data_IF_511917748713
#
_entry.id   IF_511917748713
#
_cell.length_a   1.000
_cell.length_b   1.000
_cell.length_c   1.000
_cell.angle_alpha   90.00
_cell.angle_beta   90.00
_cell.angle_gamma   90.00
#
_symmetry.space_group_name_H-M   'P 1'
#
loop_
_entity.id
_entity.type
_entity.pdbx_description
1 polymer ?
#
# COMPACT_ATOMS: atom_id res chain seq x y z
N UNK A 1 7.16 -3.74 48.37
CA UNK A 1 7.56 -2.63 47.34
C UNK A 1 7.31 -3.64 46.19
N UNK A 2 7.76 -4.65 46.48
CA UNK A 2 7.91 -5.87 45.02
C UNK A 2 6.37 -5.45 44.21
N UNK A 3 5.39 -5.51 44.45
CA UNK A 3 4.54 -5.31 44.02
C UNK A 3 3.87 -3.94 43.05
N UNK A 4 4.54 -2.80 43.76
CA UNK A 4 4.57 -1.36 43.09
C UNK A 4 5.59 -1.31 42.09
N UNK A 5 6.49 -2.32 42.02
CA UNK A 5 7.54 -1.91 40.90
C UNK A 5 7.00 -3.15 39.68
N UNK A 6 6.38 -4.09 39.79
CA UNK A 6 5.93 -5.36 38.95
C UNK A 6 4.69 -3.85 38.22
N UNK A 7 4.10 -3.07 38.58
CA UNK A 7 2.79 -2.64 38.24
C UNK A 7 3.33 -1.98 37.80
N UNK A 8 4.71 -1.14 37.85
CA UNK A 8 5.14 0.37 37.03
C UNK A 8 6.14 -0.24 36.08
N UNK A 9 6.53 -1.63 35.82
CA UNK A 9 7.31 -2.04 35.07
C UNK A 9 6.22 -2.67 33.77
N UNK A 10 4.79 -2.88 34.38
CA UNK A 10 3.88 -3.72 33.67
C UNK A 10 3.10 -2.32 32.73
N UNK A 11 3.17 -1.06 32.99
CA UNK A 11 2.55 0.03 32.48
C UNK A 11 3.92 0.46 31.92
N UNK A 12 4.91 0.40 31.93
CA UNK A 12 5.95 1.00 30.89
C UNK A 12 6.04 0.16 29.78
N UNK A 13 5.76 -1.46 30.25
CA UNK A 13 5.61 -2.18 28.81
C UNK A 13 4.63 -2.28 28.01
N UNK A 14 3.31 -1.58 28.77
CA UNK A 14 2.35 -1.98 27.55
C UNK A 14 2.46 -0.05 27.10
N UNK A 15 3.03 0.69 27.59
CA UNK A 15 3.40 2.09 27.01
C UNK A 15 4.18 1.99 25.82
N UNK A 16 4.99 1.08 25.64
CA UNK A 16 6.16 1.06 24.95
C UNK A 16 5.74 0.30 23.63
N UNK A 17 4.79 -0.60 24.04
CA UNK A 17 4.21 -1.36 23.14
C UNK A 17 3.01 -0.98 22.30
N UNK A 18 2.20 0.24 22.71
CA UNK A 18 1.35 1.24 22.16
C UNK A 18 2.41 2.07 21.50
N UNK A 19 2.78 2.85 21.43
CA UNK A 19 3.93 3.73 20.93
C UNK A 19 4.44 3.09 19.64
N UNK A 20 5.01 1.62 19.81
CA UNK A 20 5.58 1.25 18.84
C UNK A 20 4.28 0.30 17.74
N UNK A 21 3.03 0.11 18.61
CA UNK A 21 1.89 0.21 17.44
C UNK A 21 1.78 1.20 16.37
N UNK A 22 1.59 2.31 16.98
CA UNK A 22 1.12 3.80 16.66
C UNK A 22 2.33 3.89 15.27
N UNK A 23 3.47 3.72 15.61
CA UNK A 23 4.60 4.11 14.91
C UNK A 23 4.43 2.91 13.32
N UNK A 24 3.94 1.71 13.93
CA UNK A 24 4.02 0.62 12.99
C UNK A 24 2.46 0.86 11.90
N UNK A 25 1.62 1.51 12.23
CA UNK A 25 0.12 1.82 11.65
C UNK A 25 1.00 3.20 10.74
N UNK A 26 1.23 3.90 11.62
CA UNK A 26 1.76 5.23 10.88
C UNK A 26 2.94 4.65 9.19
N UNK A 27 3.77 4.13 9.68
CA UNK A 27 4.80 3.75 8.67
C UNK A 27 4.28 2.59 7.39
N UNK A 28 3.07 1.79 8.07
CA UNK A 28 2.21 1.14 7.13
C UNK A 28 1.48 1.94 6.02
N UNK A 29 0.62 2.82 6.72
CA UNK A 29 0.32 3.88 6.22
C UNK A 29 1.42 4.55 5.25
N UNK A 30 2.28 5.04 5.44
CA UNK A 30 2.92 5.62 4.86
C UNK A 30 3.68 5.15 3.47
N UNK A 31 3.87 3.46 3.76
CA UNK A 31 4.55 2.81 2.76
C UNK A 31 3.20 2.30 1.42
N UNK A 32 2.16 1.91 2.04
CA UNK A 32 1.27 2.12 1.46
C UNK A 32 1.03 3.20 0.11
N UNK A 33 0.86 4.50 0.63
CA UNK A 33 1.10 5.41 -0.55
C UNK A 33 2.38 5.58 -1.10
N UNK A 34 3.45 5.74 -0.64
CA UNK A 34 4.67 5.17 -1.52
C UNK A 34 4.52 4.01 -2.66
N UNK A 35 4.00 3.44 -2.24
CA UNK A 35 3.88 2.08 -3.43
C UNK A 35 2.70 2.51 -4.67
N UNK A 36 1.49 3.16 -4.01
CA UNK A 36 0.41 4.38 -4.96
C UNK A 36 1.22 5.00 -5.57
N UNK A 37 2.12 5.47 -5.12
CA UNK A 37 2.54 6.16 -5.96
C UNK A 37 3.63 5.82 -7.00
N UNK A 38 4.79 4.51 -7.02
CA UNK A 38 5.26 4.05 -7.57
C UNK A 38 4.53 3.96 -8.36
N UNK A 39 3.87 3.22 -8.18
CA UNK A 39 2.55 2.05 -9.43
C UNK A 39 1.83 3.49 -10.45
N UNK A 40 1.21 4.62 -9.59
CA UNK A 40 1.60 5.73 -10.62
C UNK A 40 3.00 6.07 -11.76
N UNK A 41 3.43 6.03 -11.16
CA UNK A 41 5.29 6.33 -11.98
C UNK A 41 5.42 5.76 -13.05
N UNK A 42 5.32 4.17 -12.63
CA UNK A 42 5.24 2.93 -13.70
C UNK A 42 4.00 2.66 -14.99
N UNK A 43 3.30 3.46 -14.31
CA UNK A 43 1.78 3.76 -15.42
C UNK A 43 2.44 4.63 -16.45
N UNK A 44 2.91 5.99 -15.30
CA UNK A 44 2.96 7.31 -16.26
C UNK A 44 4.42 6.69 -17.40
N UNK A 45 5.48 6.30 -16.86
CA UNK A 45 6.56 5.72 -17.83
C UNK A 45 6.20 5.12 -19.28
N UNK A 46 5.74 3.68 -18.70
CA UNK A 46 4.92 3.24 -19.76
C UNK A 46 4.28 3.57 -20.58
N UNK A 47 3.24 3.96 -19.86
CA UNK A 47 2.34 5.33 -20.86
C UNK A 47 3.04 5.63 -22.23
N UNK A 48 3.95 7.39 -21.72
CA UNK A 48 4.66 8.08 -22.52
C UNK A 48 3.97 9.06 -22.89
N UNK A 49 4.33 9.47 -24.03
CA UNK A 49 3.70 9.87 -25.07
C UNK A 49 2.85 9.09 -25.91
N UNK A 50 2.40 7.85 -25.95
CA UNK A 50 1.43 7.26 -26.58
C UNK A 50 0.20 7.29 -26.45
N UNK A 51 -0.84 8.44 -27.48
CA UNK A 51 -2.50 8.31 -26.99
C UNK A 51 -2.85 7.20 -26.76
N UNK A 52 -2.54 6.04 -27.33
CA UNK A 52 -3.26 4.79 -27.31
C UNK A 52 -2.90 4.06 -25.68
N UNK A 53 -1.62 4.00 -25.05
CA UNK A 53 -1.33 3.73 -23.73
C UNK A 53 -1.85 4.76 -22.88
N UNK A 54 -1.70 5.95 -23.13
CA UNK A 54 -2.80 7.22 -22.41
C UNK A 54 -4.41 6.65 -21.70
N UNK A 55 -4.88 6.24 -23.31
CA UNK A 55 -6.21 6.11 -22.91
C UNK A 55 -6.32 4.66 -22.35
N UNK A 56 -5.75 3.38 -22.22
CA UNK A 56 -5.62 2.82 -21.41
C UNK A 56 -5.21 2.75 -20.08
N UNK A 57 -4.48 4.01 -19.70
CA UNK A 57 -4.09 3.68 -18.48
C UNK A 57 -5.07 4.91 -17.71
N UNK A 58 -5.93 5.78 -18.65
CA UNK A 58 -7.11 6.71 -18.09
C UNK A 58 -8.03 5.30 -17.87
N UNK A 59 -8.70 4.77 -19.03
CA UNK A 59 -9.29 4.10 -18.79
C UNK A 59 -9.41 2.88 -17.11
N UNK A 60 -8.37 2.52 -17.13
CA UNK A 60 -8.13 1.60 -15.93
C UNK A 60 -8.28 2.71 -14.16
N UNK A 61 -7.81 4.04 -14.36
CA UNK A 61 -7.91 4.77 -13.25
C UNK A 61 -9.49 4.76 -13.39
N UNK A 62 -10.64 5.27 -14.43
CA UNK A 62 -12.20 4.99 -14.05
C UNK A 62 -12.36 4.39 -14.20
N UNK A 63 -12.15 2.98 -14.07
CA UNK A 63 -12.80 1.94 -13.81
C UNK A 63 -12.17 1.04 -12.51
N UNK A 64 -10.85 1.34 -12.38
CA UNK A 64 -10.49 -0.05 -11.67
C UNK A 64 -10.35 0.90 -10.10
N UNK A 65 -9.85 2.47 -10.27
CA UNK A 65 -9.49 2.91 -9.01
C UNK A 65 -10.69 4.34 -8.74
N UNK A 66 -11.10 5.40 -9.33
CA UNK A 66 -11.68 5.61 -9.31
C UNK A 66 -13.37 5.12 -8.29
N UNK A 67 -14.08 4.15 -8.41
CA UNK A 67 -14.90 3.37 -8.49
C UNK A 67 -14.65 3.09 -6.28
N UNK A 68 -13.52 2.95 -6.05
CA UNK A 68 -13.24 2.60 -4.85
C UNK A 68 -12.94 3.55 -3.47
N UNK A 69 -13.92 4.88 -3.73
CA UNK A 69 -14.14 5.92 -2.86
C UNK A 69 -13.89 5.43 -1.44
N UNK A 70 -14.43 4.31 -0.82
CA UNK A 70 -14.20 3.86 0.73
C UNK A 70 -12.08 3.26 1.39
N UNK A 71 -11.91 4.14 2.40
CA UNK A 71 -10.44 4.07 2.37
C UNK A 71 -10.44 2.79 3.63
N UNK A 72 -11.38 1.89 3.30
CA UNK A 72 -11.28 1.02 4.83
C UNK A 72 -11.25 -0.73 3.42
N UNK A 73 -11.94 -0.42 3.08
CA UNK A 73 -11.68 -1.28 1.55
C UNK A 73 -10.48 -1.37 0.81
N UNK A 74 -10.16 -0.23 0.79
CA UNK A 74 -8.53 -0.32 0.14
C UNK A 74 -7.54 -1.04 0.57
N UNK A 75 -7.76 -1.66 2.07
CA UNK A 75 -6.68 -1.58 2.57
C UNK A 75 -7.27 -3.37 2.82
N UNK A 76 -8.19 -4.25 2.21
CA UNK A 76 -8.33 -5.57 2.40
C UNK A 76 -7.33 -6.10 1.37
N UNK A 77 -6.82 -7.70 1.40
CA UNK A 77 -5.97 -8.29 0.73
C UNK A 77 -6.87 -8.34 -0.73
N UNK A 78 -8.29 -8.80 -0.48
CA UNK A 78 -8.89 -9.12 -1.52
C UNK A 78 -9.04 -7.60 -2.77
N UNK A 79 -9.20 -6.76 -1.81
CA UNK A 79 -8.67 -5.60 -2.72
C UNK A 79 -7.42 -5.25 -3.62
N UNK A 80 -6.55 -5.33 -3.17
CA UNK A 80 -5.08 -5.56 -3.72
C UNK A 80 -5.40 -6.85 -4.67
N UNK A 81 -5.77 -8.17 -4.81
CA UNK A 81 -6.30 -8.72 -5.70
C UNK A 81 -7.21 -8.65 -6.92
N UNK A 82 -7.88 -7.43 -6.11
CA UNK A 82 -8.80 -7.12 -7.09
C UNK A 82 -8.62 -5.70 -8.37
N UNK A 83 -7.93 -4.86 -7.97
CA UNK A 83 -6.94 -4.32 -8.66
C UNK A 83 -6.20 -4.56 -9.58
N UNK A 84 -5.34 -6.20 -9.12
CA UNK A 84 -5.00 -6.77 -10.33
C UNK A 84 -5.44 -6.62 -11.44
N UNK A 85 -6.42 -7.97 -10.53
CA UNK A 85 -7.56 -8.79 -11.39
C UNK A 85 -8.32 -7.54 -12.19
N UNK A 86 -8.67 -6.22 -11.73
CA UNK A 86 -9.36 -5.27 -13.08
C UNK A 86 -8.36 -4.47 -13.72
N UNK A 87 -7.12 -4.26 -13.65
CA UNK A 87 -6.11 -4.18 -14.28
C UNK A 87 -6.05 -5.75 -15.67
N UNK A 88 -5.81 -6.68 -15.30
CA UNK A 88 -6.51 -7.23 -16.17
C UNK A 88 -7.44 -7.68 -17.73
N UNK A 89 -8.97 -7.31 -16.56
CA UNK A 89 -10.18 -7.20 -16.72
C UNK A 89 -10.32 -6.06 -18.16
N UNK A 90 -9.79 -4.69 -17.76
CA UNK A 90 -10.40 -3.41 -17.98
C UNK A 90 -9.18 -3.11 -18.23
N UNK A 91 -7.73 -2.83 -18.13
CA UNK A 91 -6.81 -2.19 -18.49
C UNK A 91 -6.05 -3.51 -19.64
N UNK A 92 -4.74 -3.95 -19.70
CA UNK A 92 -3.87 -4.12 -20.18
C UNK A 92 -2.97 -5.66 -19.24
N UNK A 93 -2.73 -6.96 -20.38
CA UNK A 93 -1.82 -7.19 -19.57
C UNK A 93 -0.09 -6.93 -19.19
N UNK A 94 0.32 -5.56 -19.74
CA UNK A 94 1.30 -4.84 -19.33
C UNK A 94 0.58 -3.97 -18.11
N UNK A 95 -0.81 -3.63 -18.01
CA UNK A 95 -0.93 -2.67 -16.87
C UNK A 95 -0.88 -3.41 -15.79
N UNK A 96 -1.20 -5.08 -15.88
CA UNK A 96 -1.44 -5.55 -14.52
C UNK A 96 0.09 -6.30 -13.90
N UNK A 97 0.89 -6.08 -15.11
CA UNK A 97 2.68 -6.69 -14.83
C UNK A 97 3.11 -5.34 -14.10
N UNK A 98 2.74 -4.12 -14.70
CA UNK A 98 3.22 -2.57 -14.06
C UNK A 98 2.70 -2.13 -12.92
N UNK A 99 1.84 -2.81 -12.70
CA UNK A 99 0.99 -3.07 -10.68
C UNK A 99 1.33 -3.78 -10.60
N UNK A 100 1.44 -4.83 -10.53
CA UNK A 100 2.52 -6.26 -9.67
C UNK A 100 3.80 -6.08 -9.58
N UNK A 101 4.90 -5.35 -10.21
CA UNK A 101 5.79 -4.47 -9.82
C UNK A 101 6.07 -3.33 -9.43
N UNK A 102 5.45 -2.64 -9.10
CA UNK A 102 5.19 -1.75 -8.13
C UNK A 102 6.21 -1.32 -6.90
N UNK A 103 5.21 -2.81 -5.96
CA UNK A 103 5.88 -2.32 -4.50
C UNK A 103 7.05 -3.71 -4.41
N UNK A 104 7.83 -3.94 -5.44
CA UNK A 104 9.24 -4.43 -5.23
C UNK A 104 10.22 -3.34 -5.36
N UNK A 105 10.01 -1.75 -5.77
CA UNK A 105 10.57 -0.56 -6.30
C UNK A 105 10.57 -0.33 -5.06
N UNK A 106 9.37 -0.55 -3.67
CA UNK A 106 9.64 0.52 -2.67
C UNK A 106 10.05 -0.10 -1.37
N UNK A 107 11.44 0.79 -1.36
CA UNK A 107 11.93 -0.26 0.47
C UNK A 107 11.30 -0.11 1.09
N UNK A 108 10.47 -0.90 2.37
CA UNK A 108 9.87 -0.58 3.38
C UNK A 108 10.32 -0.46 4.48
N UNK A 109 10.09 1.03 5.22
CA UNK A 109 10.63 1.73 6.12
C UNK A 109 10.87 0.45 7.16
N UNK A 110 11.76 0.74 8.10
CA UNK A 110 11.99 -0.08 9.20
C UNK A 110 11.04 0.50 10.50
N UNK A 111 10.34 0.41 11.35
CA UNK A 111 10.82 -1.52 11.62
C UNK A 111 9.75 -2.27 10.69
N UNK A 112 8.77 -1.70 9.70
CA UNK A 112 8.26 -2.86 8.78
C UNK A 112 8.98 -3.76 7.94
N UNK A 113 9.86 -3.45 7.63
CA UNK A 113 11.25 -4.68 6.99
C UNK A 113 11.82 -5.02 8.03
N UNK A 114 11.82 -5.27 9.22
CA UNK A 114 11.75 -6.29 10.08
C UNK A 114 11.22 -7.61 10.19
N UNK A 115 9.70 -7.89 10.00
CA UNK A 115 8.58 -8.39 9.85
C UNK A 115 8.24 -9.23 8.45
N UNK A 116 9.07 -8.54 7.35
CA UNK A 116 9.03 -9.04 5.99
C UNK A 116 10.45 -9.39 5.59
#
# INVERSE_FOLDING_TARGET
MIRKYVIGTLSLGVFLAFILAMVLMVQLHRYGIAVDVARLENLQTWAGDDAERQAQMQRYFEQCIDNHRDVEDKRSPEHIRSLYQCAEEHGSAEIALMVRQAPETVEAPAPLRWFW
#
